data_IF_984949921634
#
_entry.id   IF_984949921634
#
_cell.length_a   1.000
_cell.length_b   1.000
_cell.length_c   1.000
_cell.angle_alpha   90.00
_cell.angle_beta   90.00
_cell.angle_gamma   90.00
#
_symmetry.space_group_name_H-M   'P 1'
#
loop_
_entity.id
_entity.type
_entity.pdbx_description
1 polymer ?
#
# COMPACT_ATOMS: atom_id res chain seq x y z
N UNK A 1 2.01 -15.44 0.90
CA UNK A 1 2.62 -14.27 0.32
C UNK A 1 2.42 -15.01 -1.28
N UNK A 2 2.73 -14.85 -2.13
CA UNK A 2 2.69 -15.07 -3.65
C UNK A 2 4.38 -14.70 -4.12
N UNK A 3 5.46 -15.47 -3.82
CA UNK A 3 6.61 -14.79 -4.43
C UNK A 3 6.82 -15.46 -5.67
N UNK A 4 7.33 -14.91 -6.70
CA UNK A 4 7.96 -15.09 -8.26
C UNK A 4 9.47 -15.83 -7.56
N UNK A 5 9.74 -16.96 -8.30
CA UNK A 5 10.79 -17.32 -8.26
C UNK A 5 11.98 -16.71 -8.97
N UNK A 6 12.62 -16.61 -8.66
CA UNK A 6 14.06 -15.84 -8.75
C UNK A 6 14.39 -15.46 -10.28
N UNK A 7 14.67 -14.32 -11.05
CA UNK A 7 14.84 -13.83 -12.20
C UNK A 7 15.89 -14.95 -12.79
N UNK A 8 17.02 -15.39 -11.76
CA UNK A 8 18.43 -15.58 -12.28
C UNK A 8 18.26 -17.08 -12.35
N UNK A 9 17.16 -17.83 -11.87
CA UNK A 9 16.92 -19.61 -11.98
C UNK A 9 16.04 -19.58 -12.74
N UNK A 10 14.97 -18.33 -13.21
CA UNK A 10 14.01 -18.48 -14.80
C UNK A 10 15.55 -19.05 -16.02
N UNK A 11 16.54 -17.83 -16.05
CA UNK A 11 17.28 -17.96 -17.32
C UNK A 11 18.30 -19.18 -17.31
N UNK A 12 18.77 -19.82 -16.09
CA UNK A 12 19.46 -20.89 -15.59
C UNK A 12 18.61 -21.96 -16.58
N UNK A 13 17.29 -21.97 -15.80
CA UNK A 13 16.45 -23.32 -16.54
C UNK A 13 16.34 -23.24 -17.98
N UNK A 14 16.13 -22.55 -18.32
CA UNK A 14 15.92 -21.90 -20.05
C UNK A 14 17.15 -22.17 -20.57
N UNK A 15 18.42 -21.87 -20.17
CA UNK A 15 19.67 -21.84 -20.81
C UNK A 15 19.51 -23.82 -20.64
N UNK A 16 19.30 -24.13 -19.78
CA UNK A 16 19.28 -25.86 -19.66
C UNK A 16 18.76 -26.38 -21.16
N UNK A 17 17.58 -25.90 -21.59
CA UNK A 17 16.81 -26.22 -21.89
C UNK A 17 16.89 -25.73 -23.61
N UNK A 18 17.55 -24.76 -23.82
CA UNK A 18 18.16 -24.55 -25.19
C UNK A 18 19.26 -25.54 -25.24
N UNK A 19 20.04 -25.92 -24.32
CA UNK A 19 20.96 -26.80 -24.46
C UNK A 19 20.63 -28.48 -25.02
N UNK A 20 19.25 -28.72 -24.81
CA UNK A 20 18.36 -29.58 -25.46
C UNK A 20 17.81 -30.74 -24.19
N UNK A 21 17.88 -29.95 -23.08
CA UNK A 21 17.01 -30.32 -21.73
C UNK A 21 15.64 -30.35 -22.01
N UNK A 22 15.15 -31.46 -21.73
CA UNK A 22 13.57 -31.53 -21.63
C UNK A 22 12.97 -30.93 -20.42
N UNK A 23 12.12 -29.99 -20.23
CA UNK A 23 11.31 -29.22 -19.07
C UNK A 23 11.31 -30.40 -17.82
N UNK A 24 11.38 -31.85 -18.11
CA UNK A 24 11.42 -32.33 -16.59
C UNK A 24 12.52 -32.02 -16.05
N UNK A 25 13.68 -32.66 -16.97
CA UNK A 25 15.18 -32.92 -16.48
C UNK A 25 15.77 -31.27 -15.77
N UNK A 26 15.40 -30.74 -16.82
CA UNK A 26 15.42 -28.65 -16.40
C UNK A 26 14.95 -28.53 -15.24
N UNK A 27 13.65 -29.14 -15.07
CA UNK A 27 12.80 -29.32 -13.65
C UNK A 27 13.74 -29.51 -12.64
N UNK A 28 13.68 -30.96 -12.64
CA UNK A 28 14.62 -31.75 -11.56
C UNK A 28 16.19 -31.16 -11.26
N UNK A 29 16.71 -30.90 -12.36
CA UNK A 29 18.03 -30.18 -12.02
C UNK A 29 17.87 -29.15 -10.98
N UNK A 30 16.85 -27.88 -11.05
CA UNK A 30 17.09 -27.15 -10.76
C UNK A 30 15.60 -26.32 -9.47
N UNK A 31 15.32 -27.61 -9.17
CA UNK A 31 14.11 -27.63 -8.31
C UNK A 31 12.69 -26.93 -8.50
N UNK A 32 12.70 -27.10 -9.92
CA UNK A 32 11.57 -26.59 -10.75
C UNK A 32 10.28 -27.54 -11.36
N UNK A 33 8.88 -26.79 -11.05
CA UNK A 33 8.00 -28.01 -12.04
C UNK A 33 7.92 -28.12 -13.24
N UNK A 34 8.22 -28.99 -13.83
CA UNK A 34 8.00 -29.10 -15.86
C UNK A 34 6.61 -27.71 -16.31
N UNK A 35 6.04 -28.00 -15.25
CA UNK A 35 4.94 -27.26 -15.42
C UNK A 35 5.31 -25.36 -15.56
N UNK A 36 5.94 -24.97 -14.64
CA UNK A 36 6.62 -23.80 -14.08
C UNK A 36 7.61 -23.82 -15.45
N UNK A 37 8.69 -24.58 -15.93
CA UNK A 37 9.39 -24.45 -16.88
C UNK A 37 8.90 -24.01 -18.49
N UNK A 38 7.47 -24.65 -18.72
CA UNK A 38 6.77 -24.78 -19.76
C UNK A 38 5.69 -23.01 -19.91
N UNK A 39 5.93 -22.76 -18.45
CA UNK A 39 4.94 -21.22 -18.54
C UNK A 39 6.31 -20.27 -18.75
N UNK A 40 7.65 -20.35 -17.96
CA UNK A 40 9.00 -19.85 -18.43
C UNK A 40 9.50 -19.69 -19.89
N UNK A 41 9.43 -20.71 -20.74
CA UNK A 41 9.56 -20.87 -22.26
C UNK A 41 8.24 -20.09 -23.29
N UNK A 42 7.21 -20.46 -22.46
CA UNK A 42 5.97 -19.51 -23.55
C UNK A 42 6.41 -18.15 -23.24
N UNK A 43 6.54 -17.65 -21.97
CA UNK A 43 6.76 -16.15 -22.15
C UNK A 43 8.12 -15.83 -22.52
N UNK A 44 9.08 -16.30 -22.56
CA UNK A 44 10.26 -15.99 -23.24
C UNK A 44 9.91 -15.79 -24.73
N UNK A 45 9.37 -16.65 -25.39
CA UNK A 45 8.79 -17.00 -26.83
C UNK A 45 8.07 -15.77 -26.98
N UNK A 46 7.17 -15.15 -26.11
CA UNK A 46 6.50 -14.52 -26.42
C UNK A 46 6.38 -13.10 -25.81
N UNK A 47 7.76 -12.23 -25.01
CA UNK A 47 7.94 -11.59 -24.34
C UNK A 47 9.22 -11.47 -24.85
N UNK A 48 10.12 -11.83 -25.10
CA UNK A 48 11.49 -12.16 -25.24
C UNK A 48 12.23 -12.22 -24.10
N UNK A 49 11.76 -12.30 -22.85
CA UNK A 49 12.29 -13.00 -20.88
C UNK A 49 11.26 -13.17 -20.46
N UNK A 50 12.19 -14.10 -19.75
CA UNK A 50 11.25 -15.44 -18.77
C UNK A 50 10.71 -14.40 -17.05
N UNK A 51 11.22 -13.06 -17.36
CA UNK A 51 10.46 -12.13 -15.67
C UNK A 51 9.40 -12.13 -15.90
N UNK A 52 9.36 -12.44 -14.18
CA UNK A 52 7.79 -12.45 -13.81
C UNK A 52 6.94 -11.21 -13.90
N UNK A 53 5.94 -11.38 -14.13
CA UNK A 53 4.96 -10.08 -14.11
C UNK A 53 4.86 -9.03 -13.24
N UNK A 54 4.59 -7.93 -13.24
CA UNK A 54 3.93 -7.05 -11.81
C UNK A 54 2.58 -8.11 -11.13
N UNK A 55 3.69 -8.50 -9.58
CA UNK A 55 2.93 -8.93 -8.91
C UNK A 55 2.35 -7.86 -7.66
N UNK A 56 0.73 -7.98 -7.76
CA UNK A 56 0.02 -7.21 -6.97
C UNK A 56 0.04 -5.78 -7.66
N UNK A 57 -0.36 -4.38 -7.04
CA UNK A 57 -0.68 -3.55 -7.41
C UNK A 57 -1.85 -3.25 -7.52
N UNK A 58 -2.26 -1.68 -7.33
CA UNK A 58 -4.13 -1.37 -6.96
C UNK A 58 -4.42 -1.20 -8.62
N UNK A 59 -5.56 -2.16 -8.49
CA UNK A 59 -6.57 -2.34 -9.53
C UNK A 59 -7.62 -2.37 -9.49
N UNK A 60 -8.18 -1.76 -8.47
CA UNK A 60 -9.00 -1.25 -8.26
C UNK A 60 -9.50 0.75 -8.21
N UNK A 61 -8.24 1.67 -8.06
CA UNK A 61 -8.33 2.83 -8.21
C UNK A 61 -8.32 3.70 -9.17
N UNK A 62 -8.57 2.33 -11.01
CA UNK A 62 -8.43 2.56 -12.38
C UNK A 62 -9.77 4.07 -12.52
N UNK A 63 -10.75 2.89 -11.96
CA UNK A 63 -12.01 3.91 -11.83
C UNK A 63 -12.03 5.80 -11.34
N UNK A 64 -11.68 5.57 -10.44
CA UNK A 64 -11.27 6.88 -9.51
C UNK A 64 -10.52 8.10 -10.20
N UNK A 65 -9.27 7.60 -10.60
CA UNK A 65 -7.82 8.10 -10.85
C UNK A 65 -8.00 8.68 -12.55
N UNK A 66 -9.27 7.56 -13.24
CA UNK A 66 -9.81 8.45 -14.37
C UNK A 66 -10.42 9.75 -14.50
N UNK A 67 -11.58 9.84 -13.27
CA UNK A 67 -11.90 11.06 -12.93
C UNK A 67 -11.27 11.96 -11.93
N UNK A 68 -10.08 11.87 -11.64
CA UNK A 68 -9.06 12.53 -10.89
C UNK A 68 -9.67 14.31 -10.74
N UNK A 69 -9.52 15.09 -12.25
CA UNK A 69 -10.29 16.24 -11.99
C UNK A 69 -11.75 16.54 -11.79
N UNK A 70 -12.57 15.63 -11.57
CA UNK A 70 -13.52 16.07 -11.27
C UNK A 70 -13.99 16.08 -9.35
N UNK A 71 -13.04 14.56 -9.22
CA UNK A 71 -12.74 14.66 -7.28
C UNK A 71 -11.69 15.94 -7.22
N UNK A 72 -11.26 16.57 -7.59
CA UNK A 72 -9.74 17.48 -7.42
C UNK A 72 -10.84 18.84 -7.37
N UNK A 73 -11.96 18.84 -7.99
CA UNK A 73 -12.75 19.86 -8.21
C UNK A 73 -13.78 19.89 -7.22
N UNK A 74 -14.37 19.05 -6.82
CA UNK A 74 -15.11 18.58 -5.73
C UNK A 74 -14.62 19.04 -4.79
N UNK A 75 -13.31 19.13 -4.25
CA UNK A 75 -12.84 19.41 -3.10
C UNK A 75 -12.39 20.69 -3.00
N UNK A 76 -12.53 22.07 -4.07
CA UNK A 76 -12.98 23.18 -4.24
C UNK A 76 -11.72 23.73 -3.96
N UNK A 77 -10.95 25.08 -4.20
CA UNK A 77 -9.83 25.47 -4.37
C UNK A 77 -8.57 25.74 -2.69
N UNK A 78 -9.68 25.49 -1.89
CA UNK A 78 -9.18 25.35 -0.44
C UNK A 78 -8.89 24.35 0.14
N UNK A 79 -9.01 23.32 -0.25
CA UNK A 79 -8.90 21.84 0.01
C UNK A 79 -9.95 21.48 0.75
N UNK A 80 -10.88 22.35 1.50
CA UNK A 80 -11.86 21.68 2.85
C UNK A 80 -12.93 21.04 2.94
N UNK A 81 -13.47 20.83 1.98
CA UNK A 81 -14.52 19.81 1.27
C UNK A 81 -14.47 18.42 2.63
N UNK A 82 -15.29 18.11 2.82
CA UNK A 82 -15.09 17.12 3.64
C UNK A 82 -15.72 15.67 2.78
N UNK A 83 -15.06 14.04 2.70
CA UNK A 83 -15.36 13.30 1.76
C UNK A 83 -16.65 13.20 1.77
N UNK A 84 -17.90 13.18 2.69
CA UNK A 84 -18.91 13.22 2.41
C UNK A 84 -19.83 14.44 1.29
N UNK A 85 -18.76 15.70 1.30
CA UNK A 85 -19.62 16.35 0.29
C UNK A 85 -19.00 16.57 -1.02
N UNK A 86 -17.55 15.66 -1.12
CA UNK A 86 -17.09 15.35 -2.25
C UNK A 86 -17.95 14.02 -2.51
N UNK A 87 -18.22 13.41 -2.16
CA UNK A 87 -19.36 12.24 -2.26
C UNK A 87 -20.47 12.87 -3.02
N UNK A 88 -21.30 13.70 -2.27
CA UNK A 88 -22.63 14.50 -3.21
C UNK A 88 -22.38 15.04 -4.33
N UNK A 89 -21.21 16.15 -4.21
CA UNK A 89 -21.08 16.96 -5.45
C UNK A 89 -20.27 15.97 -6.64
N UNK A 90 -19.94 14.65 -6.51
CA UNK A 90 -19.52 13.28 -6.74
C UNK A 90 -20.58 12.85 -8.00
N UNK A 91 -21.87 12.65 -6.97
CA UNK A 91 -23.04 12.10 -7.00
C UNK A 91 -23.93 12.83 -8.03
N UNK A 92 -23.61 14.30 -7.73
CA UNK A 92 -24.76 15.45 -8.78
C UNK A 92 -24.40 15.09 -10.17
N UNK A 93 -22.73 14.95 -10.74
CA UNK A 93 -22.26 14.31 -11.99
C UNK A 93 -22.37 13.11 -12.62
N UNK A 94 -23.28 12.58 -11.71
CA UNK A 94 -23.35 10.59 -12.09
C UNK A 94 -21.78 9.91 -11.61
N UNK A 95 -21.45 10.64 -10.90
CA UNK A 95 -20.01 9.55 -10.39
C UNK A 95 -19.99 9.17 -8.78
N UNK A 96 -20.53 7.45 -8.94
CA UNK A 96 -20.66 7.45 -7.43
C UNK A 96 -19.44 6.41 -6.71
N UNK A 97 -18.86 7.14 -5.56
CA UNK A 97 -17.52 6.62 -5.26
C UNK A 97 -18.35 6.29 -4.03
N UNK A 98 -17.43 5.21 -3.32
CA UNK A 98 -17.60 4.75 -1.66
C UNK A 98 -16.94 5.37 -1.12
N UNK A 99 -17.36 5.96 0.19
CA UNK A 99 -16.21 6.57 1.06
C UNK A 99 -14.99 6.19 1.37
N UNK A 100 -14.46 4.91 1.31
CA UNK A 100 -13.12 4.51 1.23
C UNK A 100 -12.23 4.26 0.28
N UNK A 101 -13.03 4.69 -1.28
CA UNK A 101 -12.27 4.75 -2.35
C UNK A 101 -11.62 6.26 -2.49
N UNK A 102 -12.57 7.24 -1.98
CA UNK A 102 -11.88 8.81 -2.01
C UNK A 102 -11.03 8.86 -0.99
N UNK A 103 -11.01 8.17 0.23
CA UNK A 103 -9.91 8.08 1.35
C UNK A 103 -8.64 8.11 1.33
N UNK A 104 -8.77 6.56 0.20
CA UNK A 104 -7.65 5.79 -0.33
C UNK A 104 -6.94 6.59 -1.62
N UNK A 105 -8.20 7.29 -2.49
CA UNK A 105 -7.57 8.49 -3.34
C UNK A 105 -6.65 9.62 -3.07
N UNK A 106 -7.40 10.30 -1.63
CA UNK A 106 -6.73 11.72 -1.16
C UNK A 106 -5.55 10.87 -0.32
N UNK A 107 -5.32 9.84 0.27
CA UNK A 107 -4.22 9.45 0.50
C UNK A 107 -2.79 9.03 -0.64
N UNK A 108 -3.26 8.36 -1.64
CA UNK A 108 -2.42 8.50 -3.10
C UNK A 108 -1.98 9.59 -3.59
N UNK A 109 -2.67 10.83 -3.69
CA UNK A 109 -2.42 12.08 -3.67
C UNK A 109 -1.70 12.78 -2.90
N UNK A 110 -1.25 12.07 -1.66
CA UNK A 110 -1.12 13.23 -0.74
C UNK A 110 -1.70 14.17 -0.08
N UNK A 111 -2.64 14.20 -0.52
CA UNK A 111 -3.87 15.05 0.05
C UNK A 111 -4.66 15.32 1.52
N UNK A 112 -3.76 16.40 2.58
CA UNK A 112 -4.39 16.15 3.76
C UNK A 112 -4.79 17.34 3.91
N UNK A 113 -5.94 17.25 4.92
CA UNK A 113 -6.73 18.55 5.66
C UNK A 113 -5.86 18.78 6.40
N UNK A 114 -5.95 20.23 6.25
CA UNK A 114 -4.76 20.68 6.96
C UNK A 114 -5.76 20.88 8.64
N UNK A 115 -4.82 20.61 9.34
CA UNK A 115 -5.77 20.65 10.94
C UNK A 115 -4.93 21.78 11.61
N UNK A 116 -5.61 22.57 11.82
CA UNK A 116 -6.03 23.93 12.58
C UNK A 116 -5.50 23.80 13.58
N UNK A 117 -4.68 23.80 14.68
CA UNK A 117 -4.91 23.21 16.28
C UNK A 117 -5.64 24.18 17.00
N UNK A 118 -6.44 24.76 16.64
CA UNK A 118 -6.96 25.83 17.98
C UNK A 118 -7.20 25.16 19.27
N UNK A 119 -6.55 24.19 19.97
CA UNK A 119 -6.77 23.96 21.22
C UNK A 119 -5.25 23.30 21.82
N UNK A 120 -4.16 24.53 22.08
CA UNK A 120 -3.68 24.03 22.96
C UNK A 120 -3.43 25.28 23.79
N UNK A 121 -4.80 25.03 24.76
CA UNK A 121 -5.18 25.74 25.92
C UNK A 121 -6.58 25.25 26.57
N UNK A 122 -5.79 24.04 27.14
CA UNK A 122 -6.31 24.11 28.61
C UNK A 122 -5.61 23.24 29.40
N UNK A 123 -4.03 24.21 29.48
CA UNK A 123 -3.41 23.49 30.37
C UNK A 123 -3.99 22.96 31.73
N UNK A 124 -3.98 21.45 32.19
CA UNK A 124 -4.27 21.11 33.42
C UNK A 124 -4.38 21.84 34.93
N UNK A 125 -5.52 22.12 35.63
CA UNK A 125 -5.31 22.36 36.40
C UNK A 125 -4.08 21.88 37.88
N UNK A 126 -3.07 22.39 37.90
CA UNK A 126 -2.05 21.87 38.65
C UNK A 126 -2.66 21.98 40.17
N UNK A 127 -3.38 20.82 40.90
CA UNK A 127 -3.90 20.86 42.16
C UNK A 127 -2.04 21.08 42.87
N UNK A 128 -2.59 22.80 43.52
CA UNK A 128 -1.21 22.51 44.93
C UNK A 128 -1.77 21.57 46.41
N UNK A 129 -0.87 20.80 46.63
CA UNK A 129 -1.16 21.02 48.53
C UNK A 129 -1.91 19.49 48.50
N UNK A 130 -1.24 18.56 49.57
CA UNK A 130 -0.09 18.59 50.52
C UNK A 130 0.26 17.36 50.78
N UNK A 131 1.09 16.88 51.59
CA UNK A 131 1.64 16.42 52.99
C UNK A 131 1.05 14.73 53.09
N UNK A 132 2.13 14.11 52.98
CA UNK A 132 2.60 12.62 53.83
C UNK A 132 4.10 12.21 53.26
N UNK A 133 5.16 11.68 54.23
CA UNK A 133 5.35 11.44 55.44
C UNK A 133 6.98 11.22 55.49
N UNK A 134 7.48 12.16 56.49
CA UNK A 134 8.80 11.70 56.78
C UNK A 134 8.99 11.33 57.74
N UNK A 135 9.56 9.70 57.76
CA UNK A 135 9.89 9.25 58.85
C UNK A 135 11.38 9.13 59.11
N UNK A 136 12.13 9.79 59.68
CA UNK A 136 13.31 9.78 59.95
C UNK A 136 13.71 9.19 61.59
N UNK A 137 13.91 7.99 61.46
CA UNK A 137 14.38 7.40 62.94
C UNK A 137 15.90 7.60 63.09
N UNK A 138 15.88 8.10 64.05
CA UNK A 138 17.33 8.44 64.94
C UNK A 138 17.22 7.86 66.22
N UNK A 139 18.52 7.46 66.69
CA UNK A 139 18.07 6.36 68.11
C UNK A 139 18.88 7.41 68.86
N UNK A 140 18.58 7.23 70.18
CA UNK A 140 18.83 7.13 71.60
C UNK A 140 19.21 8.46 72.32
N UNK A 141 18.75 8.33 73.89
CA UNK A 141 18.73 9.05 75.00
C UNK A 141 18.64 10.84 74.83
#
# INVERSE_FOLDING_TARGET
MSRALSGDLRVRVLRAVAAGATHREAGERFGASAASVSRWRKREREQGAPRPGRLGGDRRSDRIEAHREAVMAALGPDLDATIEEVRASLATQGLVFGYGTIQRFFARHAITRKKDRAHDRTGSPRHPDEARAVVRGATRL
#
